data_IF_124170450430
#
_entry.id   IF_124170450430
#
_cell.length_a   1.000
_cell.length_b   1.000
_cell.length_c   1.000
_cell.angle_alpha   90.00
_cell.angle_beta   90.00
_cell.angle_gamma   90.00
#
_symmetry.space_group_name_H-M   'P 1'
#
loop_
_entity.id
_entity.type
_entity.pdbx_description
1 polymer ?
#
# COMPACT_ATOMS: atom_id res chain seq x y z
N UNK A 1 1.86 -5.50 13.12
CA UNK A 1 2.18 -5.43 11.94
C UNK A 1 3.44 -3.96 11.71
N UNK A 2 4.07 -4.15 10.95
CA UNK A 2 5.32 -3.01 10.81
C UNK A 2 5.27 -2.51 9.44
N UNK A 3 5.22 -1.11 9.52
CA UNK A 3 5.41 -0.49 8.13
C UNK A 3 6.06 0.62 8.46
N UNK A 4 6.81 0.52 6.83
CA UNK A 4 7.77 1.47 6.61
C UNK A 4 6.98 2.14 5.22
N UNK A 5 6.50 3.70 5.42
CA UNK A 5 5.83 4.63 5.20
C UNK A 5 6.88 6.03 4.15
N UNK A 6 6.50 6.12 2.54
CA UNK A 6 7.28 6.89 1.92
C UNK A 6 6.27 7.63 0.49
N UNK A 7 6.73 8.49 0.37
CA UNK A 7 5.99 9.27 -0.85
C UNK A 7 7.17 9.40 -2.01
N UNK A 8 6.00 8.91 -3.29
CA UNK A 8 7.17 9.29 -4.64
C UNK A 8 6.59 10.22 -5.64
N UNK A 9 5.67 11.27 -4.83
CA UNK A 9 5.54 12.81 -4.97
C UNK A 9 5.31 13.51 -4.25
N UNK A 10 3.82 14.13 -3.54
CA UNK A 10 3.59 15.06 -2.58
C UNK A 10 3.77 14.68 -1.25
N UNK A 11 3.45 15.06 -0.13
CA UNK A 11 3.13 14.71 0.88
C UNK A 11 1.69 13.85 0.98
N UNK A 12 1.47 12.77 1.33
CA UNK A 12 0.69 11.80 1.96
C UNK A 12 0.12 11.92 3.00
N UNK A 13 -0.81 10.83 3.64
CA UNK A 13 -1.51 10.37 4.88
C UNK A 13 -1.89 9.16 4.79
N UNK A 14 -1.09 8.65 5.24
CA UNK A 14 -1.43 7.08 5.63
C UNK A 14 -2.82 6.62 6.68
N UNK A 15 -4.01 6.34 6.27
CA UNK A 15 -4.52 6.57 7.73
C UNK A 15 -5.91 5.50 7.65
N UNK A 16 -5.93 4.60 8.34
CA UNK A 16 -6.53 3.41 9.05
C UNK A 16 -7.55 3.92 9.74
N UNK A 17 -8.55 4.56 10.18
CA UNK A 17 -9.57 5.12 10.97
C UNK A 17 -10.26 4.14 11.82
N UNK A 18 -10.70 2.96 11.91
CA UNK A 18 -10.46 1.96 12.31
C UNK A 18 -9.88 0.86 13.27
N UNK A 19 -8.55 1.45 13.07
CA UNK A 19 -7.44 1.10 13.50
C UNK A 19 -6.93 1.99 14.05
N UNK A 20 -7.04 3.56 14.55
CA UNK A 20 -6.55 4.00 14.82
C UNK A 20 -4.88 5.10 14.62
N UNK A 21 -4.72 4.34 13.57
CA UNK A 21 -3.47 4.55 12.79
C UNK A 21 -3.28 5.30 11.35
N UNK A 22 -2.36 6.73 12.00
CA UNK A 22 -2.35 7.53 11.09
C UNK A 22 -0.66 7.88 11.04
N UNK A 23 -0.34 8.20 9.62
CA UNK A 23 0.97 8.67 9.56
C UNK A 23 1.14 9.40 8.01
N UNK A 24 1.72 10.54 8.52
CA UNK A 24 3.15 10.92 7.28
C UNK A 24 3.53 10.22 6.06
N UNK A 25 3.10 11.13 5.04
CA UNK A 25 4.04 9.86 3.91
C UNK A 25 5.04 10.91 3.18
N UNK A 26 6.23 11.36 3.43
CA UNK A 26 7.02 12.18 2.91
C UNK A 26 8.09 11.86 1.56
N UNK A 27 8.63 12.31 0.71
CA UNK A 27 9.19 11.90 -0.55
C UNK A 27 10.72 12.43 0.30
N UNK A 28 11.52 11.58 -0.10
CA UNK A 28 12.98 11.18 0.42
C UNK A 28 12.97 11.19 2.17
N UNK A 29 11.83 10.57 2.45
CA UNK A 29 11.91 10.41 3.72
C UNK A 29 11.22 9.15 4.27
N UNK A 30 11.30 7.88 5.21
CA UNK A 30 10.98 7.04 5.61
C UNK A 30 10.13 6.87 7.10
N UNK A 31 8.96 7.10 6.96
CA UNK A 31 8.55 7.04 8.34
C UNK A 31 7.84 5.58 8.84
N UNK A 32 7.80 5.60 9.44
CA UNK A 32 7.99 4.10 10.87
C UNK A 32 6.52 3.92 11.13
N UNK A 33 5.71 3.01 11.36
CA UNK A 33 4.16 2.54 11.82
C UNK A 33 4.10 1.15 12.57
N UNK A 34 4.00 0.92 13.90
CA UNK A 34 3.70 -0.27 14.16
C UNK A 34 1.77 -0.44 14.41
N UNK A 35 1.12 -1.83 14.27
CA UNK A 35 -0.19 -1.56 14.10
C UNK A 35 -0.57 -2.85 14.18
N UNK A 36 -1.38 -3.54 15.21
CA UNK A 36 -2.21 -4.09 15.49
C UNK A 36 -4.08 -4.52 15.35
N UNK A 37 -3.93 -5.08 14.48
CA UNK A 37 -5.18 -5.61 14.59
C UNK A 37 -5.67 -6.73 15.48
N UNK A 38 -6.56 -6.53 15.99
CA UNK A 38 -7.29 -7.12 17.38
C UNK A 38 -8.56 -8.12 16.91
N UNK A 39 -8.92 -7.97 15.96
CA UNK A 39 -10.04 -8.47 14.82
C UNK A 39 -10.19 -8.70 13.84
N UNK A 40 -10.48 -9.77 12.82
CA UNK A 40 -10.51 -10.08 11.79
C UNK A 40 -11.51 -9.19 10.91
N UNK A 41 -10.90 -9.02 10.09
CA UNK A 41 -11.94 -7.79 9.21
C UNK A 41 -11.30 -7.19 8.06
N UNK A 42 -12.28 -6.36 7.33
CA UNK A 42 -11.85 -5.61 5.81
C UNK A 42 -11.65 -4.16 6.97
N UNK A 43 -10.76 -3.60 6.97
CA UNK A 43 -10.59 -2.26 7.34
C UNK A 43 -10.88 -1.04 6.16
N UNK A 44 -11.03 -0.14 5.81
CA UNK A 44 -11.06 0.84 4.79
C UNK A 44 -9.83 2.23 5.17
N UNK A 45 -9.02 2.03 4.33
CA UNK A 45 -7.83 3.23 4.59
C UNK A 45 -8.17 3.88 3.34
N UNK A 46 -7.55 5.44 3.59
CA UNK A 46 -7.89 6.79 2.86
C UNK A 46 -6.49 7.38 2.95
N UNK A 47 -6.24 7.96 2.10
CA UNK A 47 -5.70 9.62 2.01
C UNK A 47 -6.25 10.24 2.78
N UNK A 48 -5.55 10.70 4.15
CA UNK A 48 -6.08 11.97 4.86
C UNK A 48 -5.64 13.33 4.32
N UNK A 49 -4.94 13.44 3.59
CA UNK A 49 -4.18 14.73 2.93
C UNK A 49 -4.05 15.34 1.59
N UNK A 50 -4.88 16.15 1.03
CA UNK A 50 -5.15 16.56 -0.27
C UNK A 50 -3.78 16.62 -1.31
N UNK A 51 -3.37 15.36 -2.55
CA UNK A 51 -2.59 15.15 -2.78
C UNK A 51 -2.78 15.74 -4.27
N UNK A 52 -3.96 16.13 -4.52
CA UNK A 52 -4.10 16.79 -5.79
C UNK A 52 -5.33 15.76 -6.66
N UNK A 53 -5.46 15.78 -7.88
CA UNK A 53 -6.46 15.17 -8.79
C UNK A 53 -6.49 13.87 -8.36
N UNK A 54 -7.49 12.90 -8.29
CA UNK A 54 -7.53 11.80 -7.99
C UNK A 54 -7.75 11.23 -6.63
N UNK A 55 -7.43 12.38 -5.14
CA UNK A 55 -7.17 12.35 -3.94
C UNK A 55 -8.30 11.59 -3.41
N UNK A 56 -9.80 12.05 -4.11
CA UNK A 56 -10.79 11.42 -3.71
C UNK A 56 -11.07 10.06 -3.58
N UNK A 57 -10.22 9.36 -4.81
CA UNK A 57 -10.17 8.04 -5.03
C UNK A 57 -8.45 7.27 -4.35
N UNK A 58 -8.22 7.76 -3.60
CA UNK A 58 -7.10 7.31 -2.87
C UNK A 58 -7.46 6.41 -1.59
N UNK A 59 -8.02 5.62 -1.98
CA UNK A 59 -8.97 4.64 -1.12
C UNK A 59 -7.77 3.08 -1.32
N UNK A 60 -7.68 2.90 0.00
CA UNK A 60 -7.53 1.41 0.20
C UNK A 60 -8.11 0.53 0.91
N UNK A 61 -7.54 -1.43 1.02
CA UNK A 61 -8.32 -2.24 1.82
C UNK A 61 -7.45 -2.68 2.49
N UNK A 62 -7.42 -2.53 3.89
CA UNK A 62 -6.55 -3.27 4.75
C UNK A 62 -7.29 -4.48 5.41
N UNK A 63 -6.77 -6.41 5.09
CA UNK A 63 -7.69 -7.05 5.32
C UNK A 63 -6.49 -7.77 6.58
N UNK A 64 -7.35 -8.08 7.63
CA UNK A 64 -6.90 -8.68 8.96
C UNK A 64 -7.68 -10.16 8.84
N UNK A 65 -6.75 -10.89 8.27
CA UNK A 65 -7.47 -12.71 7.96
C UNK A 65 -7.06 -12.90 9.76
N UNK A 66 -8.68 -13.83 9.70
CA UNK A 66 -8.84 -14.40 11.04
C UNK A 66 -7.80 -15.65 11.14
N UNK A 67 -6.87 -15.87 10.42
CA UNK A 67 -5.83 -16.70 10.62
C UNK A 67 -4.99 -16.76 9.81
N UNK A 68 -3.65 -17.84 10.04
CA UNK A 68 -2.44 -17.52 8.97
C UNK A 68 -2.07 -18.30 7.63
N UNK A 69 -3.20 -19.29 7.88
CA UNK A 69 -3.44 -20.24 5.95
C UNK A 69 -3.91 -19.04 5.34
N UNK A 70 -5.18 -18.35 5.93
CA UNK A 70 -5.89 -17.54 5.07
C UNK A 70 -5.12 -16.53 4.49
N UNK A 71 -4.07 -16.18 5.24
CA UNK A 71 -3.07 -15.30 4.88
C UNK A 71 -1.90 -15.36 3.94
N UNK A 72 -1.54 -17.11 3.73
CA UNK A 72 -0.85 -18.03 3.23
C UNK A 72 -1.30 -18.02 1.72
N UNK A 73 -2.54 -18.23 1.50
CA UNK A 73 -3.47 -18.42 0.15
C UNK A 73 -3.74 -17.30 -0.34
N UNK A 74 -3.78 -16.01 0.27
CA UNK A 74 -3.84 -14.62 -0.64
C UNK A 74 -2.41 -14.52 -1.21
N UNK A 75 -1.17 -15.10 -0.51
CA UNK A 75 0.12 -14.33 -0.95
C UNK A 75 0.68 -15.64 -1.98
N UNK A 76 -0.21 -16.69 -2.14
CA UNK A 76 -0.24 -17.50 -2.91
C UNK A 76 -1.06 -17.14 -4.75
N UNK A 77 -1.97 -16.43 -4.25
CA UNK A 77 -2.66 -15.54 -4.85
C UNK A 77 -2.05 -14.79 -5.78
N UNK A 78 -1.47 -14.00 -4.99
CA UNK A 78 -0.39 -12.47 -5.48
C UNK A 78 0.57 -13.46 -6.63
N UNK A 79 1.53 -14.59 -6.08
CA UNK A 79 2.59 -15.09 -6.71
C UNK A 79 2.05 -15.75 -8.02
N UNK A 80 0.70 -15.84 -8.64
CA UNK A 80 0.34 -16.24 -9.41
C UNK A 80 0.00 -15.00 -10.62
N UNK A 81 0.10 -13.95 -9.97
CA UNK A 81 0.10 -12.55 -11.08
C UNK A 81 1.00 -12.69 -11.89
N UNK A 82 0.54 -12.27 -13.61
CA UNK A 82 1.35 -12.35 -14.60
C UNK A 82 2.14 -10.94 -14.80
N UNK A 83 1.80 -9.99 -13.68
CA UNK A 83 2.45 -8.93 -13.74
C UNK A 83 3.89 -8.71 -12.76
N UNK A 84 4.96 -8.11 -13.36
CA UNK A 84 6.27 -8.50 -12.21
C UNK A 84 6.30 -6.34 -12.01
N UNK A 85 7.07 -6.37 -10.77
CA UNK A 85 7.67 -5.02 -10.43
C UNK A 85 8.92 -5.26 -10.04
N UNK A 86 9.65 -6.00 -11.50
CA UNK A 86 11.12 -5.65 -11.36
C UNK A 86 12.37 -4.66 -11.56
N UNK A 87 12.21 -3.83 -12.36
CA UNK A 87 13.01 -2.81 -12.07
C UNK A 87 12.13 -1.55 -12.56
N UNK A 88 12.70 0.00 -12.37
CA UNK A 88 12.36 1.37 -12.56
C UNK A 88 11.56 1.49 -13.64
N UNK A 89 11.64 0.89 -14.59
CA UNK A 89 11.04 1.34 -15.86
C UNK A 89 9.16 0.78 -15.53
N UNK A 90 9.23 -0.45 -14.63
CA UNK A 90 7.77 -0.96 -14.58
C UNK A 90 7.02 0.21 -13.24
N UNK A 91 8.14 0.73 -12.23
CA UNK A 91 7.97 1.27 -11.89
C UNK A 91 7.33 2.87 -12.01
N UNK A 92 8.30 3.12 -12.78
CA UNK A 92 7.41 4.78 -13.65
C UNK A 92 6.17 4.60 -14.18
N UNK A 93 5.87 3.34 -14.91
CA UNK A 93 4.53 3.14 -15.36
C UNK A 93 3.47 3.00 -14.90
N UNK A 94 3.88 1.96 -13.62
CA UNK A 94 2.59 2.40 -12.41
C UNK A 94 2.73 4.20 -12.08
N UNK A 95 3.78 4.44 -11.92
CA UNK A 95 3.20 5.56 -11.02
C UNK A 95 2.95 6.92 -11.90
N UNK A 96 2.97 6.33 -13.28
CA UNK A 96 2.15 7.55 -13.83
C UNK A 96 0.97 8.22 -13.82
N UNK A 97 0.54 9.61 -14.05
CA UNK A 97 -0.66 10.05 -13.47
C UNK A 97 -1.84 9.30 -13.78
N UNK A 98 -2.30 8.31 -12.55
CA UNK A 98 -3.92 7.82 -12.84
C UNK A 98 -4.49 8.05 -11.48
N UNK A 99 -5.95 8.05 -11.59
CA UNK A 99 -7.19 7.83 -10.66
C UNK A 99 -7.55 7.03 -11.10
N UNK A 100 -8.43 6.21 -9.00
CA UNK A 100 -9.24 5.30 -8.85
C UNK A 100 -8.96 3.91 -9.46
N UNK A 101 -7.37 3.47 -9.31
CA UNK A 101 -6.77 1.98 -9.73
C UNK A 101 -7.30 1.44 -9.24
N UNK A 102 -7.79 0.35 -9.69
CA UNK A 102 -8.65 -1.37 -9.28
C UNK A 102 -6.74 -1.95 -8.23
N UNK A 103 -7.33 -2.79 -7.95
CA UNK A 103 -6.50 -3.38 -6.69
C UNK A 103 -5.79 -4.54 -7.75
N UNK A 104 -4.66 -4.56 -8.19
CA UNK A 104 -3.76 -5.42 -8.61
C UNK A 104 -2.63 -6.35 -8.20
N UNK A 105 -2.23 -7.81 -8.71
CA UNK A 105 -0.88 -7.99 -8.04
C UNK A 105 0.17 -7.94 -8.95
N UNK A 106 1.26 -7.99 -7.94
CA UNK A 106 3.11 -8.18 -8.82
C UNK A 106 3.19 -9.51 -8.44
N UNK A 107 4.16 -10.57 -9.27
CA UNK A 107 3.98 -11.81 -8.75
C UNK A 107 5.67 -11.59 -8.33
N UNK A 108 6.34 -10.56 -8.76
CA UNK A 108 7.81 -10.11 -8.22
C UNK A 108 8.00 -8.70 -8.05
N UNK A 109 8.95 -8.65 -7.29
CA UNK A 109 9.80 -7.11 -7.01
C UNK A 109 10.73 -7.01 -6.63
N UNK A 110 11.49 -5.60 -7.00
CA UNK A 110 12.87 -5.44 -7.14
C UNK A 110 13.40 -5.67 -5.61
N UNK A 111 14.53 -6.59 -5.10
CA UNK A 111 15.34 -6.10 -4.05
C UNK A 111 15.40 -4.54 -3.36
N UNK A 112 14.88 -4.16 -2.79
CA UNK A 112 15.45 -3.17 -2.63
C UNK A 112 14.56 -1.78 -3.03
N UNK A 113 13.20 -1.92 -3.73
CA UNK A 113 12.72 -1.28 -4.30
C UNK A 113 11.99 -0.02 -3.55
N UNK A 114 11.77 0.22 -2.59
CA UNK A 114 11.52 1.14 -1.30
C UNK A 114 12.65 2.09 -0.81
N UNK A 115 14.30 1.67 -1.62
CA UNK A 115 15.06 2.80 -1.00
C UNK A 115 15.20 3.34 -2.25
N UNK A 116 14.41 2.96 -4.08
CA UNK A 116 15.12 3.79 -4.90
C UNK A 116 14.50 4.83 -5.28
#
# INVERSE_FOLDING_TARGET
>A
MYFKVTSNSVMNSFFIPRLGSQIYAMAGMQTRLHLIANEPGTYDGISASYSGPGFSGMKFKAIATPDRAEFDQWVAKAKQSPNTMSDMAAFEKLAAPSEYNQVEYFSNVKPDCLLM
#
